data_IF_061015029046
#
_entry.id   IF_061015029046
#
_cell.length_a   1.000
_cell.length_b   1.000
_cell.length_c   1.000
_cell.angle_alpha   90.00
_cell.angle_beta   90.00
_cell.angle_gamma   90.00
#
_symmetry.space_group_name_H-M   'P 1'
#
loop_
_entity.id
_entity.type
_entity.pdbx_description
1 polymer ?
#
# COMPACT_ATOMS: atom_id res chain seq x y z
N UNK A 1 -54.65 7.33 3.33
CA UNK A 1 -54.34 9.14 3.62
C UNK A 1 -53.10 9.54 3.17
N UNK A 2 -52.50 9.93 1.98
CA UNK A 2 -51.55 10.40 1.07
C UNK A 2 -51.18 11.35 2.08
N UNK A 3 -49.70 11.23 1.92
CA UNK A 3 -48.86 12.38 2.92
C UNK A 3 -48.52 12.83 1.39
N UNK A 4 -49.27 14.49 1.30
CA UNK A 4 -48.76 15.42 0.63
C UNK A 4 -47.37 15.29 0.05
N UNK A 5 -47.23 14.98 -1.08
CA UNK A 5 -46.14 15.50 -2.59
C UNK A 5 -46.57 16.84 -2.55
N UNK A 6 -45.53 18.22 -2.07
CA UNK A 6 -45.36 19.26 -2.31
C UNK A 6 -44.57 19.32 -3.17
N UNK A 7 -45.15 20.08 -4.27
CA UNK A 7 -44.17 20.27 -5.83
C UNK A 7 -42.98 20.64 -5.11
N UNK A 8 -41.73 20.21 -5.27
CA UNK A 8 -40.86 20.56 -5.71
C UNK A 8 -40.20 21.91 -6.15
N UNK A 9 -40.23 23.17 -5.66
CA UNK A 9 -40.05 24.03 -6.79
C UNK A 9 -38.75 23.44 -7.45
N UNK A 10 -38.89 24.50 -8.35
CA UNK A 10 -37.66 24.57 -9.50
C UNK A 10 -36.31 25.08 -8.59
N UNK A 11 -35.41 24.98 -8.63
CA UNK A 11 -34.68 25.84 -7.94
C UNK A 11 -33.89 26.68 -8.49
N UNK A 12 -33.97 28.27 -8.23
CA UNK A 12 -33.72 29.28 -8.71
C UNK A 12 -32.56 29.83 -8.66
N UNK A 13 -31.83 29.81 -9.56
CA UNK A 13 -30.32 30.31 -10.42
C UNK A 13 -30.03 31.79 -9.33
N UNK A 14 -28.89 32.27 -8.44
CA UNK A 14 -28.30 33.45 -8.69
C UNK A 14 -27.59 33.88 -9.80
N UNK A 15 -28.11 34.58 -10.78
CA UNK A 15 -27.33 35.35 -11.83
C UNK A 15 -25.76 35.74 -11.52
N UNK A 16 -25.67 36.64 -10.73
CA UNK A 16 -24.69 37.43 -10.47
C UNK A 16 -23.51 36.28 -9.76
N UNK A 17 -24.05 35.16 -9.17
CA UNK A 17 -22.96 33.87 -8.99
C UNK A 17 -23.13 32.38 -9.69
N UNK A 18 -23.42 32.81 -11.16
CA UNK A 18 -23.27 31.98 -12.17
C UNK A 18 -22.46 31.36 -13.11
N UNK A 19 -21.44 31.37 -13.09
CA UNK A 19 -20.60 31.32 -14.20
C UNK A 19 -19.97 29.91 -14.86
N UNK A 20 -20.41 30.34 -16.34
CA UNK A 20 -20.95 29.50 -16.99
C UNK A 20 -19.73 28.25 -17.20
N UNK A 21 -18.16 28.85 -16.85
CA UNK A 21 -17.25 28.21 -17.27
C UNK A 21 -16.75 27.16 -15.80
N UNK A 22 -17.90 27.05 -15.02
CA UNK A 22 -17.49 26.71 -13.74
C UNK A 22 -18.00 25.19 -13.49
N UNK A 23 -17.26 23.99 -13.07
CA UNK A 23 -18.15 23.00 -12.22
C UNK A 23 -18.39 22.67 -11.21
N UNK A 24 -18.26 23.41 -10.20
CA UNK A 24 -19.17 23.14 -8.88
C UNK A 24 -20.35 23.81 -8.22
N UNK A 25 -21.44 23.37 -7.87
CA UNK A 25 -22.90 24.11 -7.98
C UNK A 25 -23.16 23.94 -6.48
N UNK A 26 -23.63 24.97 -5.90
CA UNK A 26 -24.13 25.03 -4.54
C UNK A 26 -25.29 25.43 -4.42
N UNK A 27 -26.58 24.74 -3.25
CA UNK A 27 -27.54 25.16 -3.13
C UNK A 27 -27.92 25.36 -1.93
N UNK A 28 -28.13 26.76 -1.53
CA UNK A 28 -28.69 27.43 -0.25
C UNK A 28 -29.89 27.32 -0.53
N UNK A 29 -30.84 26.70 0.16
CA UNK A 29 -32.19 25.95 0.06
C UNK A 29 -33.12 26.32 -1.35
N UNK A 30 -33.56 27.43 -2.04
CA UNK A 30 -33.97 26.95 -3.42
C UNK A 30 -33.20 27.66 -3.83
N UNK A 31 -32.21 28.51 -3.69
CA UNK A 31 -31.24 28.82 -4.79
C UNK A 31 -30.06 28.30 -5.05
N UNK A 32 -29.63 28.44 -6.37
CA UNK A 32 -28.01 27.82 -6.59
C UNK A 32 -27.24 28.10 -7.72
N UNK A 33 -25.98 28.06 -7.14
CA UNK A 33 -25.00 28.97 -7.34
C UNK A 33 -23.68 28.53 -8.23
N UNK A 34 -23.39 28.99 -9.26
CA UNK A 34 -22.43 28.46 -10.25
C UNK A 34 -20.57 28.51 -10.17
N UNK A 35 -20.15 28.40 -9.15
CA UNK A 35 -18.94 28.87 -8.80
C UNK A 35 -17.66 28.07 -8.82
N UNK A 36 -16.48 28.83 -9.14
CA UNK A 36 -15.13 28.06 -9.31
C UNK A 36 -14.82 27.41 -7.60
N UNK A 37 -14.45 26.11 -7.86
CA UNK A 37 -13.73 24.96 -7.14
C UNK A 37 -12.61 25.82 -6.64
N UNK A 38 -11.46 26.49 -7.33
CA UNK A 38 -10.49 27.03 -6.84
C UNK A 38 -10.06 28.07 -6.35
N UNK A 39 -11.17 29.29 -6.68
CA UNK A 39 -11.25 30.25 -5.70
C UNK A 39 -12.39 30.33 -4.40
N UNK A 40 -13.40 29.47 -4.04
CA UNK A 40 -13.72 28.74 -2.97
C UNK A 40 -12.36 28.23 -2.25
N UNK A 41 -11.94 27.29 -2.48
CA UNK A 41 -10.66 26.41 -1.90
C UNK A 41 -9.10 27.41 -1.58
N UNK A 42 -8.94 28.46 -2.82
CA UNK A 42 -8.45 29.64 -2.27
C UNK A 42 -8.07 30.51 -1.38
N UNK A 43 -9.55 30.79 -1.20
CA UNK A 43 -9.96 31.46 -0.30
C UNK A 43 -10.46 31.35 0.84
N UNK A 44 -10.54 30.30 1.24
CA UNK A 44 -11.28 29.06 2.49
C UNK A 44 -11.19 28.04 2.72
N UNK A 45 -10.03 27.82 3.45
CA UNK A 45 -9.66 26.79 4.44
C UNK A 45 -10.51 25.43 4.32
N UNK A 46 -12.39 25.64 4.86
CA UNK A 46 -12.99 25.01 4.92
C UNK A 46 -13.50 24.14 3.56
N UNK A 47 -13.48 25.02 2.88
CA UNK A 47 -13.76 24.86 1.54
C UNK A 47 -12.80 24.07 0.57
N UNK A 48 -11.41 24.51 0.91
CA UNK A 48 -10.36 23.08 0.46
C UNK A 48 -10.48 22.40 0.58
N UNK A 49 -10.34 21.79 1.96
CA UNK A 49 -10.67 20.23 2.94
C UNK A 49 -11.80 19.88 2.45
N UNK A 50 -12.59 20.57 2.40
CA UNK A 50 -13.94 19.86 1.88
C UNK A 50 -13.78 19.13 0.10
N UNK A 51 -13.18 20.32 -0.40
CA UNK A 51 -13.30 20.20 -2.11
C UNK A 51 -12.09 19.34 -2.40
N UNK A 52 -11.11 18.99 -1.15
CA UNK A 52 -9.87 18.75 -1.79
C UNK A 52 -10.46 16.50 -1.29
N UNK A 53 -11.68 16.00 -1.01
CA UNK A 53 -11.90 14.80 -0.74
C UNK A 53 -13.13 14.28 -1.76
N UNK A 54 -13.09 12.95 -1.69
CA UNK A 54 -13.69 12.48 -2.75
C UNK A 54 -15.24 12.60 -2.76
N UNK A 55 -15.85 12.65 -4.01
CA UNK A 55 -17.37 13.31 -3.76
C UNK A 55 -18.07 11.54 -4.27
N UNK A 56 -17.33 10.07 -4.43
CA UNK A 56 -18.42 9.63 -4.62
C UNK A 56 -19.17 8.68 -4.10
N UNK A 57 -19.87 8.46 -4.73
CA UNK A 57 -21.36 8.31 -4.41
C UNK A 57 -21.04 6.78 -3.59
N UNK A 58 -20.48 6.05 -4.22
CA UNK A 58 -20.19 4.79 -3.76
C UNK A 58 -19.44 4.92 -2.14
N UNK A 59 -18.53 6.02 -1.91
CA UNK A 59 -18.06 5.99 -0.36
C UNK A 59 -19.06 6.27 0.12
N UNK A 60 -19.93 7.76 -0.10
CA UNK A 60 -21.26 7.74 1.47
C UNK A 60 -22.08 6.68 1.04
N UNK A 61 -22.39 5.83 0.47
CA UNK A 61 -22.94 4.53 0.72
C UNK A 61 -22.68 3.30 1.57
N UNK A 62 -21.02 3.54 1.04
CA UNK A 62 -20.43 2.67 2.07
C UNK A 62 -20.46 3.21 3.92
N UNK A 63 -20.16 4.15 4.11
CA UNK A 63 -20.07 5.04 5.15
C UNK A 63 -21.31 5.16 5.92
N UNK A 64 -22.55 5.37 5.28
CA UNK A 64 -24.39 5.27 5.57
C UNK A 64 -24.19 3.79 5.96
N UNK A 65 -24.23 2.69 5.26
CA UNK A 65 -24.00 1.64 5.55
C UNK A 65 -23.82 0.91 6.90
N UNK A 66 -22.53 1.04 6.92
CA UNK A 66 -21.12 1.09 7.73
C UNK A 66 -21.70 1.64 9.11
N UNK A 67 -22.63 2.68 9.10
CA UNK A 67 -22.82 3.82 10.57
C UNK A 67 -24.69 2.72 10.93
N UNK A 68 -25.46 2.61 9.95
CA UNK A 68 -26.50 2.30 9.87
C UNK A 68 -26.55 0.51 10.38
N UNK A 69 -26.36 -0.27 9.33
CA UNK A 69 -26.03 -1.83 9.57
C UNK A 69 -24.78 -2.67 9.95
N UNK A 70 -25.11 -3.02 10.96
CA UNK A 70 -24.31 -3.72 12.18
C UNK A 70 -23.59 -4.73 11.62
N UNK A 71 -24.23 -5.29 10.70
CA UNK A 71 -23.11 -6.20 10.21
C UNK A 71 -22.67 -5.72 8.62
N UNK A 72 -23.08 -4.58 8.17
CA UNK A 72 -22.25 -4.78 6.88
C UNK A 72 -20.71 -4.50 7.08
N UNK A 73 -20.56 -3.49 7.77
CA UNK A 73 -18.49 -2.98 8.10
C UNK A 73 -17.85 -4.33 9.06
N UNK A 74 -17.44 -5.42 8.43
CA UNK A 74 -17.86 -6.84 9.24
C UNK A 74 -15.79 -6.21 10.07
N UNK A 75 -15.26 -7.35 10.95
CA UNK A 75 -14.17 -6.90 11.38
C UNK A 75 -13.06 -7.70 11.26
N UNK A 76 -12.96 -8.27 10.12
CA UNK A 76 -11.72 -8.84 9.70
C UNK A 76 -11.78 -8.16 8.06
N UNK A 77 -10.39 -7.52 7.70
CA UNK A 77 -10.41 -6.64 6.86
C UNK A 77 -10.59 -7.44 5.65
N UNK A 78 -10.33 -8.63 5.06
CA UNK A 78 -10.67 -9.35 3.94
C UNK A 78 -11.99 -9.87 3.76
N UNK A 79 -12.80 -9.74 4.77
CA UNK A 79 -14.50 -9.92 4.71
C UNK A 79 -15.18 -8.39 4.47
N UNK A 80 -14.37 -7.45 3.84
CA UNK A 80 -14.81 -6.08 3.31
C UNK A 80 -13.87 -5.87 2.15
N UNK A 81 -14.47 -5.59 1.06
CA UNK A 81 -13.76 -5.11 -0.45
C UNK A 81 -12.93 -3.76 0.26
N UNK A 82 -12.05 -3.89 0.04
CA UNK A 82 -10.60 -2.63 0.00
C UNK A 82 -11.38 -1.05 -0.32
N UNK A 83 -12.53 -1.14 -1.44
CA UNK A 83 -12.96 -0.22 -1.88
C UNK A 83 -14.11 0.26 -0.73
N UNK A 84 -14.68 -0.53 0.31
CA UNK A 84 -15.72 -0.03 1.12
C UNK A 84 -14.86 0.14 2.70
N UNK A 85 -13.44 -0.41 2.61
CA UNK A 85 -12.89 -0.12 3.58
C UNK A 85 -11.93 1.59 3.22
N UNK A 86 -11.51 1.75 2.52
CA UNK A 86 -10.82 2.79 1.65
C UNK A 86 -11.85 4.20 1.85
N UNK A 87 -13.36 3.86 1.31
CA UNK A 87 -14.50 4.92 1.67
C UNK A 87 -14.81 5.04 2.86
N UNK A 88 -15.35 3.68 3.91
CA UNK A 88 -15.41 4.49 4.80
C UNK A 88 -14.28 4.96 5.83
N UNK A 89 -13.17 4.84 5.39
CA UNK A 89 -12.11 5.82 6.10
C UNK A 89 -12.29 7.27 5.50
N UNK A 90 -11.89 7.49 4.26
CA UNK A 90 -11.98 8.76 3.73
C UNK A 90 -13.24 9.51 4.38
N UNK A 91 -14.44 9.01 4.42
CA UNK A 91 -15.65 9.85 4.58
C UNK A 91 -16.10 10.10 6.51
N UNK A 92 -15.14 8.54 6.83
CA UNK A 92 -15.34 8.64 8.33
C UNK A 92 -14.25 9.59 9.38
N UNK A 93 -13.20 9.81 8.29
CA UNK A 93 -12.12 11.32 8.52
C UNK A 93 -12.87 12.81 7.91
N UNK A 94 -13.81 12.56 6.58
CA UNK A 94 -14.55 13.99 6.36
C UNK A 94 -14.95 13.95 7.45
N UNK A 95 -16.00 13.79 8.00
CA UNK A 95 -17.18 14.14 9.06
C UNK A 95 -16.45 13.96 10.46
N UNK A 96 -15.65 13.31 10.64
CA UNK A 96 -15.19 13.16 12.10
C UNK A 96 -16.09 12.30 13.18
N UNK A 97 -15.83 11.41 12.31
CA UNK A 97 -16.99 10.23 12.89
C UNK A 97 -15.70 8.85 13.85
N UNK A 98 -14.87 9.29 14.58
CA UNK A 98 -13.73 8.51 15.38
C UNK A 98 -13.67 7.25 15.51
N UNK A 99 -14.98 6.51 15.75
CA UNK A 99 -15.61 5.47 16.06
C UNK A 99 -15.14 4.18 14.83
N UNK A 100 -16.06 5.10 13.42
CA UNK A 100 -15.71 4.27 12.37
C UNK A 100 -14.30 4.45 11.67
N UNK A 101 -14.05 6.06 11.75
CA UNK A 101 -12.45 6.15 11.41
C UNK A 101 -11.61 5.10 12.15
N UNK A 102 -11.62 4.79 13.10
CA UNK A 102 -11.00 3.99 14.32
C UNK A 102 -10.97 2.20 13.55
N UNK A 103 -11.65 1.48 13.97
CA UNK A 103 -12.33 0.86 12.52
C UNK A 103 -11.92 0.66 11.56
N UNK A 104 -11.95 1.52 10.28
CA UNK A 104 -11.32 1.16 9.27
C UNK A 104 -9.76 1.45 9.46
N UNK A 105 -9.06 2.28 10.22
CA UNK A 105 -7.92 2.39 9.90
C UNK A 105 -7.19 0.93 10.57
N UNK A 106 -7.84 0.07 11.74
CA UNK A 106 -7.33 -1.19 12.09
C UNK A 106 -8.05 -2.22 10.97
N UNK A 107 -8.59 -2.17 9.98
CA UNK A 107 -8.94 -3.41 9.24
C UNK A 107 -8.13 -2.73 7.86
N UNK A 108 -7.46 -1.69 7.50
CA UNK A 108 -5.98 -1.57 6.82
C UNK A 108 -5.13 -1.72 7.42
N UNK A 109 -4.86 -1.06 8.43
CA UNK A 109 -3.80 -1.27 8.83
C UNK A 109 -3.03 -2.81 9.27
N UNK A 110 -4.44 -3.39 9.70
CA UNK A 110 -4.19 -5.51 9.73
C UNK A 110 -3.54 -5.88 8.29
N UNK A 111 -3.55 -5.27 6.89
CA UNK A 111 -3.46 -5.52 5.94
C UNK A 111 -1.88 -5.13 5.11
N UNK A 112 -2.04 -4.33 5.71
CA UNK A 112 -0.21 -3.59 5.66
C UNK A 112 1.09 -3.79 6.72
N UNK A 113 1.89 -4.54 6.60
CA UNK A 113 3.01 -5.15 7.36
C UNK A 113 3.87 -3.89 7.95
N UNK A 114 3.92 -3.82 8.81
CA UNK A 114 5.05 -2.82 9.42
C UNK A 114 6.32 -3.61 10.12
N UNK A 115 5.84 -5.08 10.78
CA UNK A 115 6.97 -6.39 10.33
C UNK A 115 7.02 -7.23 9.52
N UNK A 116 8.11 -7.33 9.50
CA UNK A 116 8.61 -8.89 8.69
C UNK A 116 8.05 -10.15 8.64
N UNK A 117 7.23 -10.42 10.13
CA UNK A 117 6.37 -11.64 9.86
C UNK A 117 5.02 -11.25 9.28
N UNK A 118 4.36 -10.12 9.00
CA UNK A 118 3.44 -9.92 8.96
C UNK A 118 3.15 -9.73 7.35
N UNK A 119 4.73 -9.70 6.37
CA UNK A 119 4.38 -9.58 5.31
C UNK A 119 3.47 -11.07 4.87
N UNK A 120 3.12 -12.13 3.95
CA UNK A 120 2.40 -12.96 3.59
C UNK A 120 3.53 -13.65 2.92
N UNK A 121 3.59 -14.73 3.77
CA UNK A 121 5.28 -15.54 3.12
C UNK A 121 4.78 -16.55 2.39
N UNK A 122 3.73 -16.98 1.86
CA UNK A 122 3.25 -18.43 1.56
C UNK A 122 2.38 -18.15 -0.05
N UNK A 123 2.44 -18.99 -0.92
CA UNK A 123 1.56 -17.84 -2.53
C UNK A 123 0.38 -18.02 -1.72
N UNK A 124 -0.87 -18.40 -1.55
CA UNK A 124 -2.00 -18.84 -0.77
C UNK A 124 -2.30 -17.53 -0.33
N UNK A 125 -1.49 -17.22 0.95
CA UNK A 125 -1.97 -15.56 1.67
C UNK A 125 -1.38 -14.91 0.60
N UNK A 126 -0.56 -14.82 -0.04
CA UNK A 126 -0.33 -13.80 -1.06
C UNK A 126 -0.71 -13.49 -2.17
N UNK A 127 -1.99 -14.57 -2.45
CA UNK A 127 -2.47 -14.50 -3.76
C UNK A 127 -3.91 -13.62 -3.38
N UNK A 128 -4.48 -14.36 -1.89
CA UNK A 128 -5.28 -13.49 -1.26
C UNK A 128 -5.21 -12.34 -0.85
N UNK A 129 -3.96 -11.95 -0.63
CA UNK A 129 -3.98 -10.17 -0.38
C UNK A 129 -3.91 -9.43 -1.66
N UNK A 130 -3.38 -10.11 -2.56
CA UNK A 130 -3.02 -9.62 -4.04
C UNK A 130 -4.84 -8.98 -4.58
N UNK A 131 -5.84 -10.10 -4.29
CA UNK A 131 -7.23 -10.32 -5.11
C UNK A 131 -7.94 -9.30 -4.03
N UNK A 132 -7.52 -8.55 -3.14
CA UNK A 132 -8.08 -7.98 -2.01
C UNK A 132 -7.71 -6.45 -2.37
N UNK A 133 -6.48 -6.31 -2.72
CA UNK A 133 -5.40 -4.93 -2.96
C UNK A 133 -5.82 -4.78 -3.99
N UNK A 134 -6.60 -3.04 -4.33
CA UNK A 134 -6.56 -2.38 -5.60
C UNK A 134 -4.85 -1.87 -6.47
N UNK A 135 -4.50 -1.57 -7.24
CA UNK A 135 -3.15 -0.96 -7.78
C UNK A 135 -2.82 -1.15 -6.85
N UNK A 136 -1.24 -0.39 -6.50
CA UNK A 136 -0.48 -0.35 -5.45
C UNK A 136 -0.54 1.37 -5.79
N UNK A 137 -0.89 1.97 -6.88
CA UNK A 137 -0.54 3.39 -7.04
C UNK A 137 -2.46 3.69 -6.20
N UNK A 138 -3.40 3.17 -6.04
CA UNK A 138 -4.19 3.89 -5.71
C UNK A 138 -4.10 3.44 -3.93
N UNK A 139 -3.27 2.58 -3.16
CA UNK A 139 -2.94 2.59 -2.27
C UNK A 139 -1.98 3.50 -1.61
N UNK A 140 -1.36 3.73 -2.38
CA UNK A 140 -0.31 5.32 -2.39
C UNK A 140 -0.89 6.38 -2.59
N UNK A 141 -2.13 6.57 -3.29
CA UNK A 141 -2.66 7.89 -3.20
C UNK A 141 -3.57 7.78 -1.69
N UNK A 142 -4.01 6.73 -1.62
CA UNK A 142 -4.63 7.03 -0.32
C UNK A 142 -3.63 6.90 0.68
N UNK A 143 -2.93 6.41 1.35
CA UNK A 143 -1.92 6.33 1.97
C UNK A 143 -1.34 7.87 2.33
N UNK A 144 -0.89 8.80 1.26
CA UNK A 144 -1.41 10.31 1.16
C UNK A 144 -1.83 11.18 1.83
N UNK A 145 -3.15 10.79 1.02
CA UNK A 145 -4.60 11.63 1.09
C UNK A 145 -4.77 11.54 2.88
N UNK A 146 -4.46 10.63 3.36
CA UNK A 146 -4.99 10.49 4.72
C UNK A 146 -3.72 10.35 5.97
N UNK A 147 -2.23 10.59 5.24
CA UNK A 147 -1.46 11.01 6.32
C UNK A 147 -0.63 9.55 6.89
N UNK A 148 -1.20 8.14 6.29
CA UNK A 148 -0.96 6.76 6.47
C UNK A 148 0.51 6.33 6.20
N UNK A 149 1.41 7.21 6.86
CA UNK A 149 2.65 7.09 6.15
C UNK A 149 3.67 5.60 6.79
N UNK A 150 3.03 4.96 7.37
CA UNK A 150 3.56 3.28 7.30
C UNK A 150 3.39 2.79 6.61
N UNK A 151 2.42 2.90 5.68
CA UNK A 151 1.88 1.63 4.52
C UNK A 151 2.48 1.97 3.28
N UNK A 152 2.99 3.38 2.88
CA UNK A 152 4.10 3.84 2.27
C UNK A 152 5.41 2.72 1.94
N UNK A 153 6.34 2.06 2.69
CA UNK A 153 7.57 1.42 2.41
C UNK A 153 6.92 0.31 1.67
N UNK A 154 5.80 -0.49 2.31
CA UNK A 154 5.59 -1.65 1.67
C UNK A 154 4.77 -1.22 0.27
N UNK A 155 3.66 -0.37 0.23
CA UNK A 155 3.26 -0.24 -0.91
C UNK A 155 4.39 0.12 -1.89
N UNK A 156 5.62 1.06 -1.89
CA UNK A 156 6.18 1.45 -3.01
C UNK A 156 7.44 0.32 -3.96
N UNK A 157 7.44 -0.74 -2.21
CA UNK A 157 8.31 -2.21 -2.30
C UNK A 157 7.23 -2.96 -3.46
N UNK A 158 5.94 -3.23 -3.20
CA UNK A 158 4.84 -3.55 -4.09
C UNK A 158 4.72 -3.24 -5.23
N UNK A 159 4.78 -1.61 -5.20
CA UNK A 159 4.60 -1.37 -6.96
C UNK A 159 5.42 -1.49 -7.59
N UNK A 160 7.05 -1.43 -7.03
CA UNK A 160 8.05 -2.09 -7.85
C UNK A 160 8.13 -3.35 -8.69
N UNK A 161 7.05 -4.12 -7.90
CA UNK A 161 7.36 -5.32 -8.21
C UNK A 161 6.07 -5.85 -9.27
N UNK A 162 4.72 -5.31 -9.37
CA UNK A 162 3.41 -5.35 -9.55
C UNK A 162 2.95 -5.05 -10.78
N UNK A 163 3.76 -3.62 -10.95
CA UNK A 163 3.61 -2.20 -12.16
C UNK A 163 4.78 -2.20 -12.90
N UNK A 164 4.05 -2.30 -14.26
CA UNK A 164 4.89 -1.74 -15.41
C UNK A 164 5.41 -0.36 -15.02
N UNK A 165 6.35 0.00 -15.29
CA UNK A 165 7.49 1.24 -15.53
C UNK A 165 6.46 2.60 -16.16
N UNK A 166 5.64 2.60 -17.21
CA UNK A 166 5.02 3.11 -18.06
C UNK A 166 3.57 3.07 -17.51
N UNK A 167 3.14 2.57 -17.09
CA UNK A 167 1.99 2.53 -16.14
C UNK A 167 1.88 3.80 -14.86
N UNK A 168 3.30 3.35 -13.80
CA UNK A 168 3.58 4.42 -12.37
C UNK A 168 3.96 5.73 -13.42
N UNK A 169 4.54 5.61 -14.70
CA UNK A 169 4.74 6.92 -15.21
C UNK A 169 3.55 7.67 -15.74
N UNK A 170 2.67 7.37 -15.89
CA UNK A 170 1.42 7.70 -16.77
C UNK A 170 0.50 7.71 -15.67
N UNK A 171 0.75 7.19 -14.65
CA UNK A 171 -0.54 7.08 -13.37
C UNK A 171 -0.84 8.56 -13.13
N UNK A 172 -2.49 8.76 -13.30
CA UNK A 172 -2.59 10.06 -12.50
C UNK A 172 -2.67 10.03 -11.09
N UNK A 173 -2.71 8.84 -10.32
CA UNK A 173 -3.06 8.59 -8.97
C UNK A 173 -1.73 8.96 -8.31
N UNK A 174 -0.45 9.10 -9.27
CA UNK A 174 1.00 8.89 -7.79
C UNK A 174 1.04 10.84 -8.53
N UNK A 175 1.45 11.38 -7.21
CA UNK A 175 2.01 12.61 -7.69
C UNK A 175 3.31 11.96 -8.04
N UNK A 176 3.95 13.37 -8.68
CA UNK A 176 5.07 13.92 -9.14
C UNK A 176 6.40 13.28 -8.66
N UNK A 177 6.50 13.66 -7.10
CA UNK A 177 7.12 13.76 -5.86
C UNK A 177 7.03 11.91 -5.78
N UNK A 178 6.04 11.52 -5.85
CA UNK A 178 6.14 9.64 -5.53
C UNK A 178 6.70 9.13 -6.57
N UNK A 179 6.27 9.47 -7.70
CA UNK A 179 6.80 8.99 -9.20
C UNK A 179 8.60 8.91 -9.15
N UNK A 180 9.13 10.12 -7.97
CA UNK A 180 10.48 10.50 -8.39
C UNK A 180 11.03 9.15 -7.28
N UNK A 181 10.12 9.30 -6.32
CA UNK A 181 10.98 8.34 -4.94
C UNK A 181 10.75 6.90 -5.60
N UNK A 182 9.47 6.51 -6.07
CA UNK A 182 9.50 4.86 -6.54
C UNK A 182 10.45 4.97 -7.68
N UNK A 183 11.10 5.83 -8.44
CA UNK A 183 12.28 5.44 -9.33
C UNK A 183 13.40 5.33 -8.56
N UNK A 184 13.63 5.96 -8.23
CA UNK A 184 15.17 6.15 -7.07
C UNK A 184 14.97 4.68 -6.12
N UNK A 185 13.77 4.85 -5.70
CA UNK A 185 13.79 3.50 -4.81
C UNK A 185 14.00 1.85 -5.87
N UNK A 186 13.28 1.94 -7.03
CA UNK A 186 13.32 0.95 -8.21
C UNK A 186 15.35 0.54 -8.03
N UNK A 187 15.79 1.59 -8.61
CA UNK A 187 17.15 1.56 -8.60
C UNK A 187 17.81 1.21 -7.62
N UNK A 188 17.87 1.31 -6.67
CA UNK A 188 18.09 0.93 -5.05
C UNK A 188 17.84 -0.59 -4.65
N UNK A 189 16.79 -0.80 -5.01
CA UNK A 189 16.61 -2.09 -5.13
C UNK A 189 17.14 -3.79 -5.97
N UNK A 190 17.26 -3.16 -7.10
CA UNK A 190 18.25 -3.71 -8.23
C UNK A 190 19.21 -3.69 -7.89
N UNK A 191 20.19 -2.86 -7.70
CA UNK A 191 21.47 -2.72 -7.49
C UNK A 191 22.04 -3.43 -5.98
N UNK A 192 21.33 -2.77 -5.40
CA UNK A 192 22.44 -3.09 -3.86
C UNK A 192 21.45 -4.11 -2.76
N UNK A 193 20.22 -4.12 -2.81
CA UNK A 193 19.73 -5.22 -1.79
C UNK A 193 19.51 -6.62 -2.52
N UNK A 194 19.48 -6.59 -4.02
CA UNK A 194 19.35 -8.01 -5.03
C UNK A 194 21.01 -8.57 -4.55
N UNK A 195 21.85 -8.04 -4.51
CA UNK A 195 23.27 -8.59 -4.16
C UNK A 195 23.65 -9.20 -2.63
N UNK A 196 23.09 -7.99 -2.04
CA UNK A 196 23.44 -8.46 -0.83
C UNK A 196 22.81 -9.62 -0.09
N UNK A 197 21.32 -9.87 -0.54
CA UNK A 197 20.75 -11.09 -0.29
C UNK A 197 21.29 -12.66 -1.06
N UNK A 198 21.32 -12.24 -2.23
CA UNK A 198 22.23 -13.29 -2.61
C UNK A 198 23.02 -13.63 -2.21
N UNK A 199 23.84 -12.94 -1.97
CA UNK A 199 25.42 -12.89 -1.38
C UNK A 199 25.34 -13.89 0.37
N UNK A 200 24.14 -13.67 0.69
CA UNK A 200 24.00 -14.31 2.04
C UNK A 200 23.83 -15.67 1.65
N UNK A 201 23.34 -16.07 0.84
CA UNK A 201 22.93 -17.89 0.70
C UNK A 201 24.47 -18.50 0.36
N UNK A 202 25.18 -17.71 -0.28
CA UNK A 202 26.79 -18.30 -0.85
C UNK A 202 27.64 -18.14 0.02
N UNK A 203 27.63 -16.78 0.84
CA UNK A 203 28.92 -16.61 1.96
C UNK A 203 28.76 -17.15 3.16
N UNK A 204 29.79 -17.83 3.86
CA UNK A 204 30.83 -18.08 3.59
C UNK A 204 31.12 -19.17 2.36
N UNK A 205 32.14 -19.15 1.73
CA UNK A 205 32.38 -20.33 0.85
C UNK A 205 32.01 -21.56 1.44
N UNK A 206 32.90 -21.70 2.45
CA UNK A 206 33.10 -23.02 3.34
C UNK A 206 32.34 -22.95 4.73
N UNK A 207 31.67 -23.50 5.01
CA UNK A 207 30.27 -23.67 6.32
C UNK A 207 31.21 -25.12 7.29
N UNK A 208 31.80 -24.65 8.03
CA UNK A 208 32.00 -25.35 9.39
C UNK A 208 31.21 -26.88 9.74
N UNK A 209 31.75 -27.59 9.66
CA UNK A 209 31.13 -28.93 9.81
C UNK A 209 30.23 -29.07 8.57
N UNK A 210 30.29 -28.84 7.75
CA UNK A 210 29.56 -29.31 6.53
C UNK A 210 30.05 -30.88 5.95
N UNK A 211 29.48 -31.60 5.53
CA UNK A 211 29.33 -32.88 5.58
C UNK A 211 30.24 -33.31 4.31
N UNK A 212 29.94 -32.27 3.13
CA UNK A 212 30.08 -32.77 1.64
C UNK A 212 30.17 -31.33 1.35
N UNK A 213 31.00 -30.62 1.46
CA UNK A 213 31.79 -29.32 1.36
C UNK A 213 31.60 -28.85 0.06
N UNK A 214 32.30 -29.92 -1.15
CA UNK A 214 32.17 -29.25 -2.53
C UNK A 214 31.02 -29.94 -3.50
N UNK A 215 29.74 -30.24 -2.92
CA UNK A 215 28.68 -30.47 -3.30
C UNK A 215 27.53 -29.36 -3.13
N UNK A 216 27.76 -29.32 -1.46
CA UNK A 216 26.66 -28.16 -0.75
C UNK A 216 27.31 -26.68 -1.73
N UNK A 217 28.79 -26.36 -1.39
CA UNK A 217 29.23 -25.35 -2.55
C UNK A 217 28.19 -25.43 -3.91
N UNK A 218 28.56 -26.18 -4.70
CA UNK A 218 27.96 -26.19 -6.17
C UNK A 218 26.28 -25.99 -5.83
N UNK A 219 25.66 -26.52 -5.28
CA UNK A 219 24.36 -26.29 -5.23
C UNK A 219 24.14 -24.78 -4.69
N UNK A 220 25.29 -24.35 -3.64
CA UNK A 220 24.42 -22.80 -3.26
C UNK A 220 25.07 -22.26 -4.66
N UNK A 221 26.35 -22.03 -5.32
CA UNK A 221 26.42 -21.43 -6.85
C UNK A 221 25.31 -21.10 -7.09
N UNK A 222 24.48 -22.41 -7.77
CA UNK A 222 23.76 -23.08 -9.00
C UNK A 222 22.51 -22.22 -8.06
N UNK A 223 21.93 -22.40 -7.03
CA UNK A 223 20.99 -21.42 -6.57
C UNK A 223 21.47 -20.04 -7.05
N UNK A 224 22.36 -19.35 -6.54
CA UNK A 224 22.61 -18.37 -7.11
C UNK A 224 22.60 -17.66 -8.16
N UNK A 225 22.96 -18.44 -8.66
CA UNK A 225 23.45 -18.38 -10.88
C UNK A 225 22.03 -18.24 -10.83
N UNK A 226 20.98 -19.37 -10.56
CA UNK A 226 19.67 -18.90 -10.88
C UNK A 226 18.55 -17.90 -10.91
N UNK A 227 19.18 -17.26 -9.35
CA UNK A 227 18.27 -16.56 -9.17
C UNK A 227 18.64 -15.26 -9.70
N UNK A 228 19.91 -15.47 -10.43
CA UNK A 228 20.91 -13.62 -10.94
C UNK A 228 19.88 -13.90 -12.65
N UNK A 229 19.55 -15.23 -12.96
CA UNK A 229 19.35 -15.67 -14.33
C UNK A 229 18.10 -15.28 -14.43
N UNK A 230 17.16 -15.44 -13.54
CA UNK A 230 15.68 -15.52 -13.29
C UNK A 230 15.68 -13.74 -12.75
N UNK A 231 16.32 -13.24 -12.69
CA UNK A 231 16.33 -11.78 -12.82
C UNK A 231 16.48 -10.99 -13.71
N UNK A 232 17.64 -11.79 -14.92
CA UNK A 232 17.97 -10.63 -16.17
C UNK A 232 16.92 -11.33 -17.43
N UNK A 233 15.85 -11.98 -17.06
CA UNK A 233 15.41 -13.19 -18.13
C UNK A 233 13.61 -12.28 -17.96
N UNK A 234 13.41 -12.37 -15.90
CA UNK A 234 11.83 -12.04 -16.29
C UNK A 234 11.87 -9.77 -16.24
N UNK A 235 11.61 -9.56 -17.39
CA UNK A 235 11.30 -8.12 -17.33
C UNK A 235 9.95 -7.75 -16.78
N UNK A 236 9.08 -8.50 -16.84
CA UNK A 236 7.95 -8.25 -16.32
C UNK A 236 7.52 -8.67 -14.79
N UNK A 237 8.54 -9.12 -14.33
CA UNK A 237 8.23 -9.49 -12.75
C UNK A 237 9.39 -9.61 -11.84
N UNK A 238 10.40 -8.16 -11.76
CA UNK A 238 11.41 -8.45 -11.44
C UNK A 238 11.12 -8.82 -10.12
N UNK A 239 12.02 -9.93 -9.37
CA UNK A 239 12.51 -10.50 -8.36
C UNK A 239 13.18 -9.52 -7.04
N UNK A 240 12.50 -9.08 -6.35
CA UNK A 240 12.67 -7.96 -5.16
C UNK A 240 13.15 -8.97 -3.96
N UNK A 241 14.45 -8.58 -2.85
CA UNK A 241 14.90 -8.56 -2.13
C UNK A 241 14.31 -9.93 -1.04
N UNK A 242 12.61 -9.37 -1.12
CA UNK A 242 12.30 -10.25 -0.02
C UNK A 242 11.83 -11.55 -0.62
N UNK A 243 11.50 -11.94 -1.84
CA UNK A 243 11.32 -12.55 -2.87
C UNK A 243 12.19 -13.25 -3.95
N UNK A 244 13.45 -12.83 -3.68
CA UNK A 244 14.65 -13.52 -4.57
C UNK A 244 14.53 -15.07 -4.74
N UNK A 245 14.77 -15.66 -3.60
CA UNK A 245 14.41 -16.95 -3.47
C UNK A 245 12.72 -17.63 -3.29
N UNK A 246 11.85 -17.39 -4.26
CA UNK A 246 10.75 -18.36 -3.92
C UNK A 246 10.35 -19.45 -2.48
N UNK A 247 9.99 -19.30 -1.83
CA UNK A 247 9.69 -20.28 -0.82
C UNK A 247 9.82 -21.60 -1.09
N UNK A 248 9.44 -22.21 -2.74
CA UNK A 248 9.59 -23.50 -3.20
C UNK A 248 11.09 -23.35 -3.49
N UNK A 249 12.00 -22.35 -4.02
CA UNK A 249 13.36 -22.35 -4.37
C UNK A 249 14.20 -22.52 -3.30
N UNK A 250 13.81 -21.97 -2.51
CA UNK A 250 15.04 -21.83 -0.80
C UNK A 250 14.74 -23.74 -0.51
N UNK A 251 13.35 -23.44 -0.09
CA UNK A 251 13.21 -25.47 0.25
C UNK A 251 13.63 -26.60 -0.47
N UNK A 252 13.89 -26.14 -1.96
CA UNK A 252 14.82 -27.14 -2.81
C UNK A 252 16.12 -27.00 -2.87
N UNK A 253 16.94 -25.62 -2.68
CA UNK A 253 18.09 -25.79 -2.70
C UNK A 253 18.74 -25.98 -0.68
N UNK A 254 17.79 -26.35 0.04
CA UNK A 254 17.97 -26.86 1.08
C UNK A 254 17.64 -28.43 1.20
N UNK A 255 16.96 -28.89 0.58
CA UNK A 255 16.59 -30.33 0.11
C UNK A 255 18.42 -30.99 -0.85
N UNK A 256 18.69 -30.28 -1.29
CA UNK A 256 19.87 -30.27 -2.18
C UNK A 256 21.56 -30.35 -1.70
N UNK A 257 21.58 -29.68 -0.49
CA UNK A 257 22.13 -29.56 0.71
C UNK A 257 22.50 -30.56 1.99
N UNK A 258 23.98 -30.54 2.67
CA UNK A 258 23.39 -31.33 4.21
C UNK A 258 23.12 -30.00 4.88
N UNK A 259 22.41 -31.25 5.94
CA UNK A 259 21.63 -29.99 7.63
C UNK A 259 22.58 -29.11 7.88
N UNK A 260 23.76 -29.06 7.86
CA UNK A 260 24.50 -28.05 8.08
C UNK A 260 24.52 -26.46 7.76
N UNK A 261 24.77 -27.05 6.25
CA UNK A 261 24.44 -25.76 5.43
C UNK A 261 22.94 -25.41 4.98
N UNK A 262 21.65 -26.40 5.33
CA UNK A 262 20.57 -25.53 5.36
C UNK A 262 20.25 -24.95 6.54
N UNK A 263 20.82 -25.41 7.48
CA UNK A 263 20.50 -24.55 8.65
C UNK A 263 20.97 -23.34 8.71
N UNK A 264 21.69 -22.84 8.08
CA UNK A 264 23.30 -21.95 7.90
C UNK A 264 22.33 -20.86 6.74
N UNK A 265 22.37 -21.60 5.66
CA UNK A 265 21.59 -20.94 4.45
C UNK A 265 19.81 -20.26 4.91
N UNK A 266 19.32 -21.36 6.10
CA UNK A 266 17.66 -20.77 6.70
C UNK A 266 18.10 -19.40 7.29
N UNK A 267 18.84 -19.35 8.46
CA UNK A 267 19.29 -18.40 9.05
C UNK A 267 19.89 -16.64 8.45
N UNK A 268 21.20 -17.27 7.53
CA UNK A 268 21.85 -16.29 6.83
C UNK A 268 20.68 -15.65 5.76
N UNK A 269 19.34 -16.49 5.33
CA UNK A 269 18.79 -15.55 4.87
C UNK A 269 17.51 -14.57 5.30
N UNK A 270 17.00 -15.74 6.14
CA UNK A 270 16.33 -14.50 7.38
C UNK A 270 16.81 -13.46 8.62
N UNK A 271 18.36 -13.33 8.57
CA UNK A 271 19.16 -12.50 8.71
C UNK A 271 18.68 -11.33 7.64
N UNK A 272 19.47 -11.66 6.73
CA UNK A 272 19.85 -10.60 5.73
C UNK A 272 18.25 -10.37 4.69
N UNK A 273 17.23 -11.26 5.32
CA UNK A 273 15.79 -10.59 4.87
C UNK A 273 15.66 -9.70 5.80
N UNK A 274 15.81 -9.51 7.04
CA UNK A 274 15.54 -9.04 8.25
C UNK A 274 16.07 -7.15 8.38
N UNK A 275 17.85 -7.22 8.23
CA UNK A 275 18.20 -6.73 7.87
C UNK A 275 18.05 -5.77 6.16
N UNK A 276 17.00 -5.93 5.73
CA UNK A 276 16.56 -5.61 4.54
C UNK A 276 15.29 -4.63 5.15
N UNK A 277 14.57 -5.56 5.85
CA UNK A 277 13.19 -4.87 6.27
C UNK A 277 13.54 -3.61 7.06
N UNK A 278 14.75 -3.55 7.35
CA UNK A 278 14.94 -2.50 8.59
C UNK A 278 15.15 -1.37 7.70
N UNK A 279 15.93 -1.59 6.64
CA UNK A 279 16.39 -0.56 6.01
C UNK A 279 15.41 0.02 4.76
N UNK A 280 14.11 -0.98 4.47
CA UNK A 280 13.05 -1.17 3.24
C UNK A 280 12.83 0.81 3.42
N UNK A 281 12.58 1.48 4.53
CA UNK A 281 12.01 3.08 4.44
C UNK A 281 12.74 3.63 3.90
N UNK A 282 13.90 3.04 4.14
CA UNK A 282 15.10 4.41 3.89
C UNK A 282 15.57 4.69 2.11
N UNK A 283 15.29 3.29 1.70
CA UNK A 283 15.70 2.90 0.60
C UNK A 283 14.44 3.86 -0.15
N UNK A 284 13.12 4.27 -0.08
CA UNK A 284 12.44 5.15 -0.41
C UNK A 284 12.42 6.60 -0.03
N UNK A 285 13.61 7.10 0.86
CA UNK A 285 13.51 8.14 1.70
C UNK A 285 12.17 8.49 2.81
N UNK A 286 11.52 7.42 3.28
CA UNK A 286 10.51 7.90 4.11
C UNK A 286 11.44 6.90 5.95
N UNK A 287 10.48 7.73 6.80
CA UNK A 287 11.33 7.27 8.41
C UNK A 287 11.24 6.05 8.70
N UNK A 288 12.25 5.78 9.15
CA UNK A 288 12.45 4.34 10.20
C UNK A 288 11.11 3.71 10.71
N UNK A 289 10.94 2.36 10.68
CA UNK A 289 10.03 1.40 10.81
C UNK A 289 9.86 1.93 12.65
N UNK A 290 10.73 2.58 13.34
CA UNK A 290 10.30 2.90 14.85
C UNK A 290 9.77 4.11 14.41
N UNK A 291 9.39 5.28 13.70
CA UNK A 291 8.84 6.65 13.75
C UNK A 291 7.59 6.12 13.21
N UNK A 292 7.28 5.44 11.99
CA UNK A 292 6.20 5.26 11.60
C UNK A 292 5.06 3.94 12.36
N UNK A 293 6.00 2.97 12.99
CA UNK A 293 4.62 2.89 13.97
C UNK A 293 4.41 3.71 14.88
N UNK A 294 4.84 4.46 15.38
CA UNK A 294 4.59 5.71 16.28
C UNK A 294 3.42 6.28 16.01
N UNK A 295 3.43 6.63 14.74
CA UNK A 295 2.49 7.15 13.87
C UNK A 295 1.28 6.58 13.74
N UNK A 296 1.68 4.86 13.82
CA UNK A 296 0.54 4.05 13.38
C UNK A 296 -0.16 4.09 14.43
N UNK A 297 0.54 3.91 15.93
CA UNK A 297 -0.36 4.27 17.37
C UNK A 297 -1.34 5.17 17.50
N UNK A 298 -0.20 6.36 17.41
CA UNK A 298 -1.39 7.50 17.58
C UNK A 298 -2.15 7.60 16.60
N UNK A 299 -2.35 7.09 15.33
CA UNK A 299 -3.28 7.38 14.76
C UNK A 299 -4.75 6.29 14.99
N UNK A 300 -4.07 5.32 15.83
CA UNK A 300 -5.30 4.19 16.25
C UNK A 300 -5.88 4.71 17.66
N UNK A 301 -5.21 5.25 18.38
CA UNK A 301 -5.27 5.86 19.45
C UNK A 301 -6.32 7.14 19.12
N UNK A 302 -6.25 7.93 18.02
CA UNK A 302 -7.45 9.02 17.35
C UNK A 302 -6.43 10.24 18.21
N UNK A 303 -5.09 10.60 18.09
CA UNK A 303 -4.72 11.79 18.46
C UNK A 303 -4.07 12.13 17.49
N UNK A 304 -4.62 12.17 16.23
CA UNK A 304 -4.17 12.66 14.84
C UNK A 304 -5.81 12.86 13.93
#
# INVERSE_FOLDING_TARGET
>A
MDVDSLPSKEPTRCEELWFADCGLVIRAENTVFRVSRDVLAFHSSVFRDMLALPNDVDDIEYFLKALIHYDFFKPKAMDNPFEVVAGVLRISHKYDVPALRKRALHLITAVFPTKLSDVPNNSRARQSWHEWTPSMEVVVSLARKLSLDWILPFAFYELCRTSHELDILTSDELSVEDKHRWAKGSARLTVNWNSAILDSIWNPLYIDGCKFPSICLEQRVIARKDAEMDRAYDTDAPRYPLNIYGETSLQGLCTMVCSVCSKHIAQAFSEARQEFWVQLPAVFNLPSWEVLEKMKLEALEGNM
#
